data_IF_480383886573
#
_entry.id   IF_480383886573
#
_cell.length_a   1.000
_cell.length_b   1.000
_cell.length_c   1.000
_cell.angle_alpha   90.00
_cell.angle_beta   90.00
_cell.angle_gamma   90.00
#
_symmetry.space_group_name_H-M   'P 1'
#
loop_
_entity.id
_entity.type
_entity.pdbx_description
1 polymer ?
#
# COMPACT_ATOMS: atom_id res chain seq x y z
N UNK A 1 -4.97 9.70 -9.32
CA UNK A 1 -5.61 9.41 -10.81
C UNK A 1 -5.27 8.92 -11.16
N UNK A 2 -3.84 8.96 -11.42
CA UNK A 2 -3.36 7.82 -12.54
C UNK A 2 -3.41 6.30 -11.86
N UNK A 3 -3.28 5.93 -10.98
CA UNK A 3 -3.70 4.49 -10.14
C UNK A 3 -5.10 4.30 -10.77
N UNK A 4 -6.16 5.11 -10.26
CA UNK A 4 -7.44 4.42 -10.86
C UNK A 4 -7.59 4.16 -11.84
N UNK A 5 -7.13 5.18 -12.57
CA UNK A 5 -7.21 5.18 -14.56
C UNK A 5 -6.32 3.16 -14.78
N UNK A 6 -5.78 3.06 -14.09
CA UNK A 6 -4.65 1.92 -14.80
C UNK A 6 -5.97 0.73 -13.92
N UNK A 7 -5.92 1.08 -12.76
CA UNK A 7 -6.79 -0.09 -11.83
C UNK A 7 -8.19 -0.45 -12.85
N UNK A 8 -8.91 0.57 -13.33
CA UNK A 8 -10.32 0.70 -14.00
C UNK A 8 -9.81 -0.13 -15.51
N UNK A 9 -8.86 0.45 -16.20
CA UNK A 9 -8.48 -0.47 -17.12
C UNK A 9 -8.17 -2.20 -16.96
N UNK A 10 -7.36 -2.57 -16.24
CA UNK A 10 -6.86 -3.47 -15.55
C UNK A 10 -8.22 -4.53 -15.57
N UNK A 11 -8.92 -3.87 -14.43
CA UNK A 11 -10.32 -4.79 -14.30
C UNK A 11 -11.34 -5.03 -15.94
N UNK A 12 -11.15 -4.21 -16.30
CA UNK A 12 -12.16 -4.07 -17.56
C UNK A 12 -11.23 -4.82 -18.76
N UNK A 13 -10.19 -5.05 -18.57
CA UNK A 13 -9.29 -5.64 -19.60
C UNK A 13 -8.48 -6.80 -19.65
N UNK A 14 -9.13 -7.38 -18.13
CA UNK A 14 -8.11 -8.52 -17.55
C UNK A 14 -8.33 -9.44 -18.18
N UNK A 15 -9.72 -9.89 -18.92
CA UNK A 15 -9.90 -11.37 -19.57
C UNK A 15 -9.12 -11.36 -20.99
N UNK A 16 -8.45 -10.21 -21.61
CA UNK A 16 -8.52 -9.83 -22.76
C UNK A 16 -6.69 -10.02 -22.71
N UNK A 17 -6.07 -9.31 -21.53
CA UNK A 17 -4.48 -9.04 -20.96
C UNK A 17 -3.64 -10.47 -20.84
N UNK A 18 -4.97 -11.60 -20.02
CA UNK A 18 -4.56 -13.03 -19.43
C UNK A 18 -3.97 -13.38 -21.40
N UNK A 19 -4.68 -13.17 -22.51
CA UNK A 19 -4.27 -14.34 -23.71
C UNK A 19 -3.09 -13.29 -24.05
N UNK A 20 -2.52 -12.69 -24.18
CA UNK A 20 -1.19 -11.85 -23.92
C UNK A 20 0.07 -12.94 -23.09
N UNK A 21 -0.21 -13.35 -22.15
CA UNK A 21 0.64 -14.25 -21.34
C UNK A 21 0.87 -15.52 -22.02
N UNK A 22 -0.59 -16.04 -21.92
CA UNK A 22 -0.08 -17.39 -22.48
C UNK A 22 -2.00 -17.87 -23.26
N UNK A 23 -1.62 -19.43 -24.00
CA UNK A 23 -2.88 -19.71 -24.38
C UNK A 23 -3.12 -21.19 -23.55
N UNK A 24 -2.78 -21.50 -22.95
CA UNK A 24 -3.15 -22.90 -21.56
C UNK A 24 -3.79 -22.16 -20.73
N UNK A 25 -5.06 -22.39 -21.07
CA UNK A 25 -6.76 -22.30 -20.14
C UNK A 25 -6.16 -22.29 -18.15
N UNK A 26 -5.63 -23.72 -17.82
CA UNK A 26 -5.35 -23.34 -16.58
C UNK A 26 -4.83 -22.20 -16.05
N UNK A 27 -3.75 -21.58 -17.42
CA UNK A 27 -2.96 -21.04 -16.54
C UNK A 27 -3.28 -19.51 -16.82
N UNK A 28 -4.44 -19.52 -18.06
CA UNK A 28 -5.44 -18.56 -18.36
C UNK A 28 -6.36 -17.96 -16.76
N UNK A 29 -6.87 -18.84 -16.56
CA UNK A 29 -7.30 -18.69 -15.05
C UNK A 29 -6.46 -17.96 -13.66
N UNK A 30 -5.40 -18.74 -13.55
CA UNK A 30 -4.79 -18.15 -12.90
C UNK A 30 -4.12 -16.81 -12.99
N UNK A 31 -3.79 -16.36 -14.34
CA UNK A 31 -3.47 -14.97 -14.77
C UNK A 31 -4.60 -14.12 -14.29
N UNK A 32 -5.71 -14.58 -14.40
CA UNK A 32 -7.07 -13.68 -14.69
C UNK A 32 -7.49 -13.32 -13.07
N UNK A 33 -7.38 -14.72 -12.21
CA UNK A 33 -7.04 -13.97 -11.02
C UNK A 33 -6.12 -13.16 -10.57
N UNK A 34 -4.76 -13.32 -10.86
CA UNK A 34 -3.31 -12.68 -10.61
C UNK A 34 -3.63 -11.00 -10.92
N UNK A 35 -4.35 -11.14 -12.38
CA UNK A 35 -4.63 -9.74 -12.87
C UNK A 35 -5.68 -8.88 -11.96
N UNK A 36 -6.32 -9.16 -11.48
CA UNK A 36 -7.59 -8.39 -10.80
C UNK A 36 -6.61 -7.86 -9.23
N UNK A 37 -6.01 -9.18 -8.78
CA UNK A 37 -4.81 -8.67 -7.66
C UNK A 37 -3.99 -7.57 -7.96
N UNK A 38 -3.51 -7.74 -9.30
CA UNK A 38 -2.34 -6.74 -9.58
C UNK A 38 -3.50 -5.49 -9.68
N UNK A 39 -4.42 -5.31 -9.95
CA UNK A 39 -5.13 -3.81 -10.18
C UNK A 39 -5.20 -3.57 -8.74
N UNK A 40 -5.69 -4.29 -8.14
CA UNK A 40 -5.63 -3.86 -6.35
C UNK A 40 -4.12 -3.18 -5.52
N UNK A 41 -3.02 -4.25 -6.41
CA UNK A 41 -1.99 -4.16 -5.94
C UNK A 41 -1.53 -2.40 -6.49
N UNK A 42 -1.96 -2.01 -7.76
CA UNK A 42 -1.92 -0.64 -7.96
C UNK A 42 -2.32 0.74 -7.56
N UNK A 43 -3.79 -0.02 -7.40
CA UNK A 43 -4.42 1.20 -6.33
C UNK A 43 -4.12 1.12 -5.34
N UNK A 44 -3.15 -0.12 -4.58
CA UNK A 44 -3.10 0.41 -3.20
C UNK A 44 -1.36 1.17 -2.94
N UNK A 45 -0.61 0.78 -3.83
CA UNK A 45 0.59 1.30 -4.08
C UNK A 45 0.60 2.69 -4.89
N UNK A 46 -0.60 3.35 -5.19
CA UNK A 46 -0.64 4.86 -5.67
C UNK A 46 -1.23 5.62 -4.45
N UNK A 47 -1.36 4.88 -3.55
CA UNK A 47 -2.07 5.92 -2.22
C UNK A 47 -1.18 5.84 -1.00
N UNK A 48 -0.48 4.62 -1.03
CA UNK A 48 0.84 4.51 0.38
C UNK A 48 2.06 5.52 0.09
N UNK A 49 2.41 5.74 -1.27
CA UNK A 49 3.98 6.86 -1.36
C UNK A 49 3.18 7.80 -0.94
N UNK A 50 1.86 8.28 -1.67
CA UNK A 50 1.46 10.06 -1.06
C UNK A 50 1.08 9.99 0.42
N UNK A 51 0.74 9.22 0.93
CA UNK A 51 0.70 9.09 2.66
C UNK A 51 1.49 8.82 3.27
N UNK A 52 3.08 7.93 2.90
CA UNK A 52 4.19 8.06 3.19
C UNK A 52 4.92 9.26 3.49
N UNK A 53 4.66 9.88 1.90
CA UNK A 53 5.36 11.67 1.68
C UNK A 53 5.00 12.44 2.71
N UNK A 54 3.55 12.65 3.02
CA UNK A 54 3.02 13.30 3.40
C UNK A 54 3.59 13.18 5.34
N UNK A 55 3.71 11.92 5.77
CA UNK A 55 3.90 11.51 6.92
C UNK A 55 5.51 11.68 6.99
N UNK A 56 6.10 11.46 6.18
CA UNK A 56 7.69 11.90 6.09
C UNK A 56 7.82 13.20 6.16
N UNK A 57 7.06 14.17 5.19
CA UNK A 57 7.30 15.27 5.05
C UNK A 57 7.04 16.36 6.41
N UNK A 58 5.89 15.59 7.56
CA UNK A 58 5.89 15.97 8.43
C UNK A 58 6.53 15.63 10.00
N UNK A 59 7.32 15.57 9.39
CA UNK A 59 9.10 14.24 10.13
C UNK A 59 8.48 13.06 11.02
N UNK A 60 6.86 12.86 10.61
CA UNK A 60 6.89 10.83 11.25
C UNK A 60 7.56 10.32 10.67
N UNK A 61 8.63 9.74 10.16
CA UNK A 61 9.43 9.20 9.31
C UNK A 61 9.03 7.38 10.12
N UNK A 62 9.61 7.94 11.38
CA UNK A 62 9.90 6.80 12.29
C UNK A 62 8.89 5.94 12.54
N UNK A 63 7.65 6.80 12.77
CA UNK A 63 5.91 6.12 13.43
C UNK A 63 5.73 5.38 12.02
N UNK A 64 6.09 5.82 10.79
CA UNK A 64 5.63 5.05 9.60
C UNK A 64 6.43 3.93 9.49
N UNK A 65 8.04 4.11 9.45
CA UNK A 65 8.38 2.59 9.54
C UNK A 65 8.49 1.53 10.69
N UNK A 66 7.87 1.75 11.82
CA UNK A 66 7.26 0.66 12.70
C UNK A 66 5.95 0.60 12.34
N UNK A 67 5.09 1.06 11.83
CA UNK A 67 3.67 0.52 11.68
C UNK A 67 4.01 -0.64 10.71
N UNK A 68 5.08 -0.06 9.09
CA UNK A 68 4.72 -0.76 8.19
C UNK A 68 5.73 -1.99 8.64
N UNK A 69 7.01 -2.15 9.51
CA UNK A 69 7.53 -3.37 9.80
C UNK A 69 5.64 -3.84 11.00
N UNK A 70 5.25 -3.49 11.69
CA UNK A 70 4.85 -3.96 12.32
C UNK A 70 3.24 -5.19 11.77
N UNK A 71 3.07 -3.89 10.60
CA UNK A 71 1.83 -4.57 9.41
C UNK A 71 2.42 -5.68 8.70
N UNK A 72 3.47 -5.39 7.61
CA UNK A 72 4.07 -6.42 6.99
C UNK A 72 4.68 -7.45 7.49
N UNK A 73 5.35 -7.60 8.61
CA UNK A 73 5.83 -9.00 9.36
C UNK A 73 4.93 -9.38 10.72
N UNK A 74 4.37 -8.59 10.98
CA UNK A 74 3.05 -9.01 12.65
C UNK A 74 2.05 -9.25 11.86
N UNK A 75 1.56 -9.09 10.78
CA UNK A 75 -0.20 -9.61 10.37
C UNK A 75 0.26 -9.82 8.87
N UNK A 76 0.85 -9.03 7.95
CA UNK A 76 1.05 -9.64 6.53
C UNK A 76 1.20 -11.45 5.89
N UNK A 77 2.67 -11.20 6.77
CA UNK A 77 2.97 -12.77 7.02
C UNK A 77 2.66 -13.91 7.45
N UNK A 78 1.84 -13.56 8.69
CA UNK A 78 1.08 -14.69 9.14
C UNK A 78 -0.19 -14.88 8.24
N UNK A 79 -1.15 -13.74 7.53
CA UNK A 79 -2.30 -13.77 6.64
C UNK A 79 -1.49 -14.39 5.31
N UNK A 80 -0.36 -14.30 4.87
CA UNK A 80 0.06 -14.83 3.72
C UNK A 80 0.41 -16.60 3.74
N UNK A 81 1.18 -16.14 4.66
CA UNK A 81 1.00 -17.92 5.41
C UNK A 81 -0.22 -18.62 5.41
N UNK A 82 -0.96 -18.24 5.96
CA UNK A 82 -2.50 -18.90 6.24
C UNK A 82 -3.18 -18.87 4.66
N UNK A 83 -3.56 -17.90 3.95
CA UNK A 83 -3.88 -17.72 2.73
C UNK A 83 -3.62 -18.83 1.52
N UNK A 84 -2.05 -18.53 1.85
CA UNK A 84 -1.17 -20.30 0.86
C UNK A 84 -1.43 -21.12 1.40
N UNK A 85 -1.30 -21.41 2.79
CA UNK A 85 -1.01 -22.97 3.28
C UNK A 85 -2.66 -23.32 3.78
N UNK A 86 -3.49 -23.01 4.30
CA UNK A 86 -4.79 -23.23 5.16
C UNK A 86 -5.77 -23.14 3.86
N UNK A 87 -5.67 -22.28 2.79
CA UNK A 87 -6.49 -22.23 2.00
C UNK A 87 -6.27 -22.65 0.61
N UNK A 88 -4.82 -23.36 0.62
CA UNK A 88 -4.51 -23.85 -0.58
C UNK A 88 -4.45 -23.03 -1.93
N UNK A 89 -4.54 -21.63 -1.57
CA UNK A 89 -4.52 -20.80 -2.76
C UNK A 89 -3.01 -20.34 -2.99
N UNK A 90 -2.10 -21.12 -2.87
CA UNK A 90 -0.52 -20.84 -3.31
C UNK A 90 0.02 -20.04 -3.50
N UNK A 91 0.52 -19.14 -4.45
CA UNK A 91 1.47 -18.00 -4.45
C UNK A 91 0.72 -17.40 -4.19
N UNK A 92 -0.90 -17.57 -5.09
CA UNK A 92 -2.05 -15.98 -5.05
C UNK A 92 -2.05 -15.92 -3.82
N UNK A 93 -2.58 -16.75 -3.18
CA UNK A 93 -3.39 -16.85 -1.33
C UNK A 93 -1.92 -15.56 -0.67
N UNK A 94 -0.81 -16.18 -0.72
CA UNK A 94 0.59 -15.56 -0.22
C UNK A 94 0.56 -14.02 -0.66
N UNK A 95 0.43 -13.59 -1.87
CA UNK A 95 0.29 -12.44 -2.24
C UNK A 95 -0.33 -11.69 -2.06
N UNK A 96 -2.12 -12.03 -1.91
CA UNK A 96 -2.88 -11.25 -1.52
C UNK A 96 -2.92 -11.02 -0.05
N UNK A 97 -2.70 -12.30 0.90
CA UNK A 97 -2.38 -11.80 2.44
C UNK A 97 -1.60 -10.90 2.40
N UNK A 98 -0.09 -10.56 1.76
CA UNK A 98 1.07 -9.42 1.91
C UNK A 98 0.42 -8.52 1.44
N UNK A 99 -0.43 -8.45 0.52
CA UNK A 99 -1.42 -6.67 0.30
C UNK A 99 -1.93 -6.44 0.89
N UNK A 100 -3.27 -7.47 1.50
CA UNK A 100 -4.41 -7.16 1.82
C UNK A 100 -3.88 -6.93 3.41
N UNK A 101 -3.27 -7.82 4.18
CA UNK A 101 -2.32 -8.20 5.38
C UNK A 101 -1.41 -6.88 6.05
N UNK A 102 -0.58 -6.76 5.28
CA UNK A 102 0.67 -5.63 4.95
C UNK A 102 0.29 -4.55 4.82
N UNK A 103 0.41 -4.25 3.51
CA UNK A 103 -0.18 -2.89 2.50
C UNK A 103 -0.92 -2.17 3.20
N UNK A 104 -2.16 -2.45 2.88
CA UNK A 104 -3.52 -2.43 2.88
C UNK A 104 -3.62 -1.95 4.41
N UNK A 105 -3.73 -2.28 5.50
CA UNK A 105 -3.25 -2.12 6.67
C UNK A 105 -2.98 -0.93 7.25
N UNK A 106 -1.44 -1.03 6.61
CA UNK A 106 -0.52 -0.17 6.89
C UNK A 106 -1.21 1.40 6.51
N UNK A 107 -1.65 1.16 5.10
CA UNK A 107 -2.54 2.47 4.31
C UNK A 107 -3.90 2.91 5.00
N UNK A 108 -4.18 1.80 5.46
CA UNK A 108 -5.87 2.34 6.86
C UNK A 108 -5.25 3.19 7.54
N UNK A 109 -4.30 2.09 8.55
CA UNK A 109 -3.79 3.48 9.59
C UNK A 109 -2.91 4.41 9.37
N UNK A 110 -2.06 4.52 8.46
CA UNK A 110 -1.63 5.78 8.32
C UNK A 110 -2.48 6.82 7.95
N UNK A 111 -3.84 6.70 6.91
CA UNK A 111 -4.62 7.22 6.73
C UNK A 111 -5.79 7.95 7.92
N UNK A 112 -5.56 6.82 9.06
CA UNK A 112 -6.44 7.53 10.47
C UNK A 112 -5.68 8.01 10.53
N UNK A 113 -4.37 7.90 11.01
CA UNK A 113 -3.38 8.76 11.39
C UNK A 113 -3.35 10.51 11.08
N UNK A 114 -3.35 9.98 9.58
CA UNK A 114 -3.29 12.02 8.82
C UNK A 114 -4.55 12.65 9.09
N UNK A 115 -5.65 11.85 8.89
CA UNK A 115 -6.96 12.58 9.48
C UNK A 115 -7.18 13.12 10.71
N UNK A 116 -6.65 12.38 11.99
CA UNK A 116 -6.51 12.71 13.14
C UNK A 116 -5.81 13.40 13.64
N UNK A 117 -4.65 13.63 12.88
CA UNK A 117 -3.95 14.81 12.91
C UNK A 117 -4.28 15.99 13.15
N UNK A 118 -3.97 16.87 14.03
CA UNK A 118 -4.30 18.26 14.41
C UNK A 118 -3.14 19.07 13.35
N UNK A 119 -3.45 19.02 12.43
CA UNK A 119 -2.77 19.55 11.05
C UNK A 119 -2.12 21.42 11.79
N UNK A 120 -2.67 22.09 12.33
CA UNK A 120 -2.68 23.46 12.61
C UNK A 120 -1.64 23.26 14.15
N UNK A 121 -1.66 22.58 14.88
CA UNK A 121 -0.57 22.17 15.63
C UNK A 121 0.81 21.85 15.18
N UNK A 122 1.28 20.70 14.12
CA UNK A 122 1.74 20.51 13.18
C UNK A 122 2.92 21.52 12.61
N UNK A 123 1.58 22.54 12.15
CA UNK A 123 1.84 23.58 11.68
C UNK A 123 2.77 24.61 12.03
N UNK A 124 2.58 24.54 13.10
CA UNK A 124 3.10 25.57 14.49
C UNK A 124 4.30 25.07 14.70
N UNK A 125 4.62 23.90 14.83
CA UNK A 125 5.72 23.00 15.37
C UNK A 125 6.97 23.67 14.32
N UNK A 126 6.37 23.28 12.65
CA UNK A 126 6.93 23.58 11.81
C UNK A 126 7.41 24.44 11.68
N UNK A 127 6.98 25.74 11.81
CA UNK A 127 7.26 26.92 11.93
C UNK A 127 7.90 27.34 13.10
N UNK A 128 8.04 27.09 14.00
CA UNK A 128 9.01 26.90 15.29
C UNK A 128 10.32 26.45 14.74
N UNK A 129 10.61 25.46 13.95
CA UNK A 129 11.88 24.84 13.43
C UNK A 129 12.53 25.82 12.58
N UNK A 130 11.70 26.38 11.41
CA UNK A 130 12.51 27.11 10.78
C UNK A 130 12.63 28.61 11.52
N UNK A 131 12.01 29.10 12.34
CA UNK A 131 12.34 30.25 13.51
C UNK A 131 13.86 30.09 13.86
N UNK A 132 13.66 28.47 14.62
CA UNK A 132 15.12 27.92 15.32
C UNK A 132 16.33 28.15 14.71
N UNK A 133 15.66 27.59 13.40
CA UNK A 133 17.69 27.94 12.26
C UNK A 133 17.45 29.21 11.44
N UNK A 134 16.81 29.81 11.61
CA UNK A 134 17.24 31.22 11.20
C UNK A 134 17.96 32.12 12.45
N UNK A 135 17.45 31.93 13.25
CA UNK A 135 18.08 32.62 14.76
C UNK A 135 19.31 31.69 15.07
N UNK A 136 19.76 30.86 14.20
CA UNK A 136 20.84 30.26 14.46
C UNK A 136 22.14 30.26 13.10
N UNK A 137 21.39 30.43 11.98
CA UNK A 137 22.40 31.53 11.19
C UNK A 137 22.40 32.73 10.96
N UNK A 138 21.85 33.34 12.14
CA UNK A 138 22.23 35.03 12.19
C UNK A 138 23.26 34.69 13.16
#
# INVERSE_FOLDING_TARGET
MIGLVFWLFIMFFHDKLTWIFTSSEPVLEAVNKLSILLAFTVLLNSVQPVLSGVAVGSGWQKYVAYINLGCYYGIGVPLGFLMGWIFHQGVMGIWAGMIFGGTAVQTLILTIITIRCNWENEAEKANLHVLKWSEAAS
#
